data_IF_215627975468
#
_entry.id   IF_215627975468
#
_cell.length_a   1.000
_cell.length_b   1.000
_cell.length_c   1.000
_cell.angle_alpha   90.00
_cell.angle_beta   90.00
_cell.angle_gamma   90.00
#
_symmetry.space_group_name_H-M   'P 1'
#
loop_
_entity.id
_entity.type
_entity.pdbx_description
1 polymer ?
#
# COMPACT_ATOMS: atom_id res chain seq x y z
N UNK A 1 -14.38 -8.69 -13.71
CA UNK A 1 -14.09 -9.65 -12.45
C UNK A 1 -13.85 -9.11 -11.47
N UNK A 2 -13.83 -9.05 -9.72
CA UNK A 2 -13.58 -8.10 -8.75
C UNK A 2 -11.80 -8.78 -8.23
N UNK A 3 -10.99 -7.33 -8.45
CA UNK A 3 -9.51 -7.75 -8.57
C UNK A 3 -9.03 -7.01 -7.17
N UNK A 4 -8.81 -7.39 -6.39
CA UNK A 4 -7.91 -7.18 -5.04
C UNK A 4 -6.60 -6.28 -5.49
N UNK A 5 -5.94 -5.11 -5.63
CA UNK A 5 -4.94 -4.88 -6.01
C UNK A 5 -3.60 -4.60 -4.82
N UNK A 6 -3.05 -5.21 -4.16
CA UNK A 6 -2.37 -4.68 -2.61
C UNK A 6 -1.49 -4.07 -3.19
N UNK A 7 -0.47 -3.20 -2.90
CA UNK A 7 0.44 -2.01 -3.09
C UNK A 7 1.61 -2.34 -2.13
N UNK A 8 2.60 -1.82 -2.08
CA UNK A 8 3.76 -1.10 -1.04
C UNK A 8 3.70 -0.13 -1.17
N UNK A 9 3.35 0.88 -1.87
CA UNK A 9 3.55 2.46 -1.68
C UNK A 9 2.07 2.80 -3.00
N UNK A 10 1.61 3.81 -2.71
CA UNK A 10 0.39 4.26 -3.57
C UNK A 10 0.70 4.81 -5.10
N UNK A 11 0.11 3.73 -5.80
CA UNK A 11 0.54 3.96 -7.42
C UNK A 11 0.47 5.51 -8.05
N UNK A 12 -0.76 6.13 -7.40
CA UNK A 12 -0.72 7.54 -7.97
C UNK A 12 -0.50 8.42 -7.00
N UNK A 13 0.25 9.42 -6.55
CA UNK A 13 0.72 10.00 -8.36
C UNK A 13 2.06 8.84 -8.78
N UNK A 14 2.39 8.98 -10.11
CA UNK A 14 3.35 8.05 -10.72
C UNK A 14 4.52 8.66 -10.32
N UNK A 15 5.35 9.09 -9.28
CA UNK A 15 6.50 9.55 -9.26
C UNK A 15 7.93 8.81 -9.08
N UNK A 16 7.69 7.56 -9.29
CA UNK A 16 9.15 6.20 -9.49
C UNK A 16 8.53 5.23 -10.24
N UNK A 17 9.81 4.85 -10.61
CA UNK A 17 9.21 3.50 -11.69
C UNK A 17 8.42 2.29 -11.02
N UNK A 18 8.58 1.92 -9.19
CA UNK A 18 7.62 1.31 -8.34
C UNK A 18 5.80 2.04 -8.57
N UNK A 19 5.77 3.23 -8.37
CA UNK A 19 4.38 4.12 -8.22
C UNK A 19 4.19 3.59 -9.97
N UNK A 20 4.36 4.11 -11.15
CA UNK A 20 4.64 4.07 -12.77
C UNK A 20 4.07 2.72 -12.87
N UNK A 21 4.67 1.72 -12.71
CA UNK A 21 4.01 -0.41 -13.07
C UNK A 21 3.12 -0.20 -12.20
N UNK A 22 2.63 -0.47 -10.78
CA UNK A 22 1.66 -0.71 -10.12
C UNK A 22 0.65 0.58 -10.84
N UNK A 23 0.72 1.78 -11.40
CA UNK A 23 -0.20 2.43 -11.45
C UNK A 23 -0.50 2.05 -12.93
N UNK A 24 0.03 1.58 -13.92
CA UNK A 24 -0.07 0.62 -15.15
C UNK A 24 -0.72 0.25 -15.23
N UNK A 25 -0.12 -1.13 -14.20
CA UNK A 25 -1.19 -2.04 -13.99
C UNK A 25 -2.93 -1.57 -13.53
N UNK A 26 -3.13 -1.14 -12.70
CA UNK A 26 -3.67 -0.01 -12.49
C UNK A 26 -5.20 0.54 -13.37
N UNK A 27 -4.44 0.94 -14.37
CA UNK A 27 -5.69 1.78 -15.43
C UNK A 27 -5.38 0.28 -16.33
N UNK A 28 -4.68 -0.49 -16.66
CA UNK A 28 -4.75 -1.50 -17.58
C UNK A 28 -5.91 -2.58 -17.29
N UNK A 29 -6.28 -2.63 -15.54
CA UNK A 29 -7.30 -3.47 -15.78
C UNK A 29 -8.28 -3.09 -15.73
N UNK A 30 -8.64 -1.73 -15.16
CA UNK A 30 -9.75 -0.84 -15.15
C UNK A 30 -10.20 -0.65 -16.72
N UNK A 31 -9.08 -0.31 -17.51
CA UNK A 31 -9.55 -0.37 -19.34
C UNK A 31 -9.82 -1.76 -19.61
N UNK A 32 -9.77 -2.76 -19.05
CA UNK A 32 -10.11 -4.22 -19.70
C UNK A 32 -11.45 -4.59 -18.71
N UNK A 33 -12.43 -3.41 -18.29
CA UNK A 33 -13.63 -3.59 -17.56
C UNK A 33 -13.46 -4.42 -16.48
N UNK A 34 -12.62 -4.19 -15.65
CA UNK A 34 -12.40 -5.08 -14.32
C UNK A 34 -12.93 -3.83 -13.20
N UNK A 35 -13.67 -4.30 -11.78
CA UNK A 35 -13.71 -4.06 -10.65
C UNK A 35 -12.48 -3.99 -10.25
N UNK A 36 -12.02 -2.91 -9.37
CA UNK A 36 -10.27 -2.73 -8.79
C UNK A 36 -11.07 -2.48 -7.47
N UNK A 37 -10.31 -3.07 -6.25
CA UNK A 37 -9.96 -2.56 -4.78
C UNK A 37 -8.72 -1.79 -4.74
N UNK A 38 -7.52 -0.88 -4.50
CA UNK A 38 -6.56 -0.67 -4.27
C UNK A 38 -6.15 -0.52 -2.70
N UNK A 39 -5.45 -1.49 -1.56
CA UNK A 39 -4.86 -1.25 -0.73
C UNK A 39 -3.35 -0.67 -0.79
N UNK A 40 -3.33 0.22 -0.56
CA UNK A 40 -1.28 0.63 -0.27
C UNK A 40 -1.63 0.85 1.52
N UNK A 41 0.20 0.99 1.29
CA UNK A 41 0.87 1.72 2.08
C UNK A 41 1.26 2.68 1.95
N UNK A 42 1.23 3.77 3.10
CA UNK A 42 1.75 5.18 2.48
C UNK A 42 2.40 5.60 3.96
N UNK A 43 3.82 6.40 3.85
CA UNK A 43 4.21 7.13 4.52
C UNK A 43 3.92 8.37 4.98
N UNK A 44 2.83 9.23 4.45
CA UNK A 44 2.46 10.54 4.89
C UNK A 44 0.95 10.34 5.42
N UNK A 45 0.81 10.83 6.77
CA UNK A 45 -0.42 10.67 7.55
C UNK A 45 -1.56 11.64 6.16
N UNK A 46 -2.97 11.17 5.98
CA UNK A 46 -3.74 11.48 5.16
C UNK A 46 -3.59 11.76 3.31
N UNK A 47 -3.04 11.04 2.96
CA UNK A 47 -2.40 11.08 1.80
C UNK A 47 -3.65 11.00 0.86
N UNK A 48 -4.66 10.26 1.13
CA UNK A 48 -5.91 9.90 0.18
C UNK A 48 -6.45 11.36 -0.07
N UNK A 49 -6.70 12.35 0.59
CA UNK A 49 -7.07 13.79 0.32
C UNK A 49 -6.46 14.60 -0.87
N UNK A 50 -4.98 13.95 -1.22
CA UNK A 50 -4.20 13.95 -2.92
C UNK A 50 -5.04 13.64 -3.64
N UNK A 51 -5.30 12.32 -4.16
CA UNK A 51 -6.00 11.75 -5.08
C UNK A 51 -6.98 12.44 -5.58
N UNK A 52 -7.14 12.13 -6.67
CA UNK A 52 -8.35 12.84 -7.69
C UNK A 52 -9.69 11.69 -7.74
N UNK A 53 -10.71 12.87 -7.55
CA UNK A 53 -11.86 11.89 -7.27
C UNK A 53 -12.20 10.95 -8.17
N UNK A 54 -11.81 10.94 -9.22
CA UNK A 54 -12.05 9.51 -10.66
C UNK A 54 -11.48 9.02 -9.92
N UNK A 55 -9.67 9.15 -10.07
CA UNK A 55 -8.89 7.69 -9.35
C UNK A 55 -9.46 7.00 -8.35
N UNK A 56 -10.24 7.77 -6.89
CA UNK A 56 -10.40 6.95 -6.17
C UNK A 56 -12.13 6.18 -6.29
N UNK A 57 -12.85 6.65 -6.86
CA UNK A 57 -14.28 6.18 -7.43
C UNK A 57 -13.82 5.06 -8.67
N UNK A 58 -12.52 4.84 -8.98
CA UNK A 58 -12.42 3.97 -10.19
C UNK A 58 -11.47 2.51 -8.99
N UNK A 59 -11.21 2.93 -8.35
CA UNK A 59 -10.15 2.25 -7.38
C UNK A 59 -10.76 1.76 -6.39
N UNK A 60 -11.72 2.06 -5.24
CA UNK A 60 -12.00 1.88 -4.48
C UNK A 60 -10.83 2.29 -3.11
N UNK A 61 -9.75 2.63 -3.88
CA UNK A 61 -8.48 3.14 -2.57
C UNK A 61 -8.40 3.43 -1.50
N UNK A 62 -7.84 2.19 -0.53
CA UNK A 62 -7.55 2.45 0.68
C UNK A 62 -6.11 2.53 1.31
N UNK A 63 -5.52 3.48 2.16
CA UNK A 63 -4.23 3.34 1.99
C UNK A 63 -4.21 3.80 3.53
N UNK A 64 -3.01 3.14 4.00
CA UNK A 64 -2.79 2.57 5.75
C UNK A 64 -1.28 3.67 5.67
N UNK A 65 -1.32 4.53 6.95
CA UNK A 65 -0.44 4.73 7.29
C UNK A 65 1.03 3.82 7.94
N UNK A 66 1.95 3.71 7.63
CA UNK A 66 3.21 3.24 7.89
C UNK A 66 4.23 3.88 8.07
N UNK A 67 4.55 3.88 9.30
CA UNK A 67 6.44 4.28 9.85
C UNK A 67 7.00 2.76 9.56
N UNK A 68 8.12 3.16 8.36
CA UNK A 68 9.06 2.37 7.96
C UNK A 68 10.35 3.00 8.82
N UNK A 69 10.61 4.05 9.03
CA UNK A 69 11.98 4.73 9.38
C UNK A 69 12.90 3.66 10.46
N UNK A 70 14.07 3.18 10.68
CA UNK A 70 14.69 2.37 11.52
C UNK A 70 14.47 3.41 12.68
N UNK A 71 14.37 2.33 13.41
CA UNK A 71 13.99 2.50 14.95
C UNK A 71 15.20 1.79 16.02
N UNK A 72 16.49 2.29 16.35
CA UNK A 72 17.89 1.55 16.55
C UNK A 72 17.30 1.10 17.66
N UNK A 73 16.40 0.75 18.69
CA UNK A 73 16.15 0.00 19.88
C UNK A 73 15.46 -1.26 19.16
N UNK A 74 14.41 -0.99 18.59
CA UNK A 74 14.47 -2.11 18.07
C UNK A 74 14.77 -3.25 17.19
N UNK A 75 15.61 -2.84 16.44
CA UNK A 75 16.81 -3.01 15.58
C UNK A 75 17.60 -3.94 16.67
N UNK A 76 17.86 -3.57 17.66
CA UNK A 76 19.18 -4.26 18.50
C UNK A 76 17.83 -5.32 19.40
N UNK A 77 16.43 -4.95 19.40
CA UNK A 77 15.84 -6.10 20.29
C UNK A 77 15.62 -7.01 19.64
N UNK A 78 15.33 -6.66 18.14
CA UNK A 78 15.47 -7.74 17.27
C UNK A 78 16.51 -8.51 17.16
N UNK A 79 17.96 -8.55 17.54
CA UNK A 79 19.32 -9.28 17.58
C UNK A 79 18.76 -10.72 18.56
N UNK A 80 17.78 -10.42 18.79
CA UNK A 80 17.58 -11.52 19.87
C UNK A 80 16.12 -12.00 18.99
N UNK A 81 16.01 -11.82 18.16
CA UNK A 81 14.52 -12.59 17.34
C UNK A 81 15.27 -13.50 16.37
N UNK A 82 14.44 -14.64 15.84
CA UNK A 82 14.95 -15.16 14.65
C UNK A 82 14.27 -14.70 13.36
N UNK A 83 13.67 -13.35 13.53
CA UNK A 83 13.16 -12.53 12.57
C UNK A 83 13.65 -11.72 11.96
N UNK A 84 13.48 -10.84 10.79
CA UNK A 84 14.12 -9.70 9.99
C UNK A 84 13.28 -8.52 10.48
N UNK A 85 14.35 -7.73 11.38
CA UNK A 85 13.74 -6.49 11.27
C UNK A 85 13.43 -5.64 10.32
N UNK A 86 14.39 -5.97 8.95
CA UNK A 86 13.85 -5.24 7.77
C UNK A 86 12.71 -5.83 7.18
N UNK A 87 12.19 -6.78 7.58
CA UNK A 87 10.86 -7.22 6.63
C UNK A 87 9.58 -6.91 8.07
N UNK A 88 10.10 -7.05 9.34
CA UNK A 88 9.07 -6.63 10.66
C UNK A 88 8.69 -5.23 10.72
N UNK A 89 8.81 -4.44 10.25
CA UNK A 89 8.84 -3.19 9.73
C UNK A 89 7.88 -2.75 8.92
N UNK A 90 7.83 -3.64 8.00
CA UNK A 90 6.29 -3.95 7.25
C UNK A 90 4.99 -4.67 7.35
N UNK A 91 5.00 -4.97 8.87
CA UNK A 91 4.38 -6.11 9.19
C UNK A 91 3.49 -5.41 10.16
N UNK A 92 1.82 -5.46 9.58
CA UNK A 92 1.27 -4.25 10.33
C UNK A 92 -0.22 -4.96 10.32
N UNK A 93 -0.73 -5.25 11.54
CA UNK A 93 -2.08 -6.05 11.74
C UNK A 93 -3.49 -5.46 11.27
N UNK A 94 -3.36 -3.80 11.15
CA UNK A 94 -4.68 -3.07 10.47
C UNK A 94 -4.33 -3.20 9.35
N UNK A 95 -3.39 -3.70 8.70
CA UNK A 95 -3.24 -4.09 6.52
C UNK A 95 -3.93 -5.79 7.09
N UNK A 96 -3.50 -6.41 7.83
CA UNK A 96 -4.10 -7.80 7.88
C UNK A 96 -5.46 -7.22 7.86
N UNK A 97 -5.88 -7.12 8.75
CA UNK A 97 -7.33 -6.67 9.17
C UNK A 97 -8.33 -6.03 7.86
N UNK A 98 -7.78 -5.21 7.64
CA UNK A 98 -7.90 -4.40 6.25
C UNK A 98 -8.32 -5.21 5.10
N UNK A 99 -7.44 -6.21 4.63
CA UNK A 99 -7.52 -7.31 3.39
C UNK A 99 -8.88 -8.11 3.74
N UNK A 100 -8.66 -8.81 4.96
CA UNK A 100 -9.65 -9.85 5.44
C UNK A 100 -11.27 -9.15 5.27
N UNK A 101 -11.30 -7.64 5.62
CA UNK A 101 -12.45 -7.58 5.90
C UNK A 101 -12.79 -6.58 4.28
N UNK A 102 -12.16 -6.91 3.30
CA UNK A 102 -12.23 -6.37 1.36
C UNK A 102 -13.19 -7.13 1.12
#
# INVERSE_FOLDING_TARGET
MKILQICHKVPFPPKDGGCIAMNLITEGLINAGHQLKVISFNQKKNFSANLPEDYVQKTNIETLFIDTAVNPLAAFINLFSKKSYNIQRFVKKDFQKLIINT
#
